data_IF_047488569419
#
_entry.id   IF_047488569419
#
_cell.length_a   1.000
_cell.length_b   1.000
_cell.length_c   1.000
_cell.angle_alpha   90.00
_cell.angle_beta   90.00
_cell.angle_gamma   90.00
#
_symmetry.space_group_name_H-M   'P 1'
#
loop_
_entity.id
_entity.type
_entity.pdbx_description
1 polymer ?
#
# COMPACT_ATOMS: atom_id res chain seq x y z
N UNK A 1 -13.26 0.97 7.60
CA UNK A 1 -13.78 0.45 6.25
C UNK A 1 -12.78 -0.28 5.24
N UNK A 2 -11.40 -0.41 5.99
CA UNK A 2 -10.22 -0.41 5.43
C UNK A 2 -9.89 -2.28 5.64
N UNK A 3 -10.56 -2.78 6.89
CA UNK A 3 -10.29 -4.17 6.89
C UNK A 3 -11.85 -4.77 5.81
N UNK A 4 -12.78 -4.25 5.70
CA UNK A 4 -13.49 -4.68 4.58
C UNK A 4 -13.12 -4.90 3.16
N UNK A 5 -12.69 -3.53 2.51
CA UNK A 5 -12.28 -3.50 1.65
C UNK A 5 -10.86 -4.49 1.05
N UNK A 6 -10.21 -4.66 1.89
CA UNK A 6 -8.98 -6.04 1.84
C UNK A 6 -9.91 -7.42 1.71
N UNK A 7 -10.60 -7.32 3.12
CA UNK A 7 -11.56 -8.62 2.67
C UNK A 7 -11.76 -9.10 1.35
N UNK A 8 -12.84 -7.97 1.07
CA UNK A 8 -13.42 -7.79 -0.34
C UNK A 8 -12.43 -8.26 -1.32
N UNK A 9 -11.11 -7.43 -1.70
CA UNK A 9 -10.12 -7.36 -2.40
C UNK A 9 -9.53 -8.37 -3.06
N UNK A 10 -9.12 -9.32 -1.83
CA UNK A 10 -8.57 -10.47 -1.78
C UNK A 10 -9.22 -11.71 -2.53
N UNK A 11 -10.31 -11.52 -2.75
CA UNK A 11 -11.50 -12.23 -3.44
C UNK A 11 -11.30 -12.09 -4.80
N UNK A 12 -10.48 -11.08 -5.30
CA UNK A 12 -10.43 -10.69 -6.77
C UNK A 12 -9.35 -10.44 -6.99
N UNK A 13 -8.00 -10.37 -6.59
CA UNK A 13 -6.79 -10.56 -6.94
C UNK A 13 -5.47 -10.84 -6.02
N UNK A 14 -4.42 -11.44 -6.39
CA UNK A 14 -3.23 -11.75 -5.62
C UNK A 14 -3.01 -10.84 -4.28
N UNK A 15 -3.15 -11.42 -2.91
CA UNK A 15 -3.07 -10.47 -2.06
C UNK A 15 -1.64 -11.16 -1.10
N UNK A 16 -0.48 -10.68 -0.53
CA UNK A 16 -0.12 -10.68 0.69
C UNK A 16 0.26 -10.26 1.35
N UNK A 17 0.06 -10.49 3.43
CA UNK A 17 -0.67 -10.37 4.37
C UNK A 17 1.15 -9.69 4.86
N UNK A 18 1.46 -8.68 5.54
CA UNK A 18 2.75 -8.22 5.97
C UNK A 18 3.10 -9.06 7.23
N UNK A 19 4.27 -9.37 7.31
CA UNK A 19 4.57 -10.36 8.82
C UNK A 19 5.10 -9.23 9.41
N UNK A 20 5.12 -8.75 10.42
CA UNK A 20 5.35 -7.52 11.03
C UNK A 20 6.61 -7.89 12.06
N UNK A 21 6.94 -9.47 12.53
CA UNK A 21 8.07 -9.45 12.87
C UNK A 21 9.37 -9.50 12.14
N UNK A 22 9.05 -10.02 10.61
CA UNK A 22 10.07 -9.49 9.67
C UNK A 22 10.42 -7.92 9.58
N UNK A 23 9.66 -7.40 9.72
CA UNK A 23 10.09 -5.23 10.04
C UNK A 23 11.52 -4.66 10.60
N UNK A 24 11.02 -5.38 12.55
CA UNK A 24 11.52 -5.17 13.12
C UNK A 24 13.08 -4.12 12.98
N UNK A 25 13.93 -5.69 12.55
CA UNK A 25 15.19 -5.25 11.94
C UNK A 25 15.78 -4.49 10.56
N UNK A 26 16.18 -3.40 10.84
CA UNK A 26 17.02 -3.05 9.20
C UNK A 26 17.10 -3.80 7.98
N UNK A 27 18.29 -4.91 9.07
CA UNK A 27 18.79 -6.14 7.67
C UNK A 27 17.46 -7.00 7.37
N UNK A 28 16.57 -7.57 8.30
CA UNK A 28 15.06 -8.23 7.83
C UNK A 28 14.61 -7.85 7.12
N UNK A 29 14.10 -6.15 7.62
CA UNK A 29 13.19 -5.32 6.60
C UNK A 29 13.81 -5.24 5.20
N UNK A 30 15.16 -4.66 5.09
CA UNK A 30 15.24 -5.23 3.58
C UNK A 30 15.32 -6.06 2.74
N UNK A 31 16.02 -6.99 3.28
CA UNK A 31 15.47 -8.31 2.75
C UNK A 31 14.31 -8.65 2.52
N UNK A 32 13.07 -8.60 3.46
CA UNK A 32 11.59 -8.63 3.45
C UNK A 32 11.26 -8.07 2.22
N UNK A 33 11.37 -6.64 2.00
CA UNK A 33 11.09 -5.53 0.77
C UNK A 33 11.48 -6.33 -0.15
N UNK A 34 12.83 -7.18 -0.49
CA UNK A 34 13.04 -7.62 -1.91
C UNK A 34 12.57 -8.43 -1.95
N UNK A 35 11.77 -9.35 -1.09
CA UNK A 35 11.13 -10.66 -1.35
C UNK A 35 9.55 -9.95 -1.29
N UNK A 36 8.77 -9.15 -1.14
CA UNK A 36 7.60 -8.72 -1.14
C UNK A 36 7.79 -8.00 -2.40
N UNK A 37 8.37 -6.95 -2.99
CA UNK A 37 9.09 -6.62 -4.48
C UNK A 37 8.95 -7.70 -5.98
N UNK A 38 9.61 -8.36 -5.54
CA UNK A 38 9.63 -9.61 -6.49
C UNK A 38 8.35 -10.12 -6.43
N UNK A 39 7.92 -10.54 -5.33
CA UNK A 39 6.18 -11.23 -5.11
C UNK A 39 5.06 -10.40 -5.74
N UNK A 40 5.50 -9.47 -5.88
CA UNK A 40 4.42 -8.16 -6.79
C UNK A 40 4.91 -8.05 -8.33
N UNK A 41 6.23 -8.59 -8.68
CA UNK A 41 6.66 -8.08 -9.88
C UNK A 41 5.89 -9.88 -10.79
N UNK A 42 6.06 -10.89 -9.54
CA UNK A 42 5.43 -12.27 -10.35
C UNK A 42 3.81 -12.13 -10.75
N UNK A 43 3.01 -11.08 -10.19
CA UNK A 43 1.62 -11.17 -10.08
C UNK A 43 1.47 -9.60 -11.51
N UNK A 44 2.43 -9.11 -12.04
CA UNK A 44 2.20 -8.56 -13.21
C UNK A 44 1.39 -7.74 -14.28
N UNK A 45 1.70 -9.62 -14.65
CA UNK A 45 0.13 -10.00 -15.57
C UNK A 45 -1.24 -10.39 -15.29
N UNK A 46 -1.66 -10.10 -14.02
CA UNK A 46 -3.00 -10.28 -13.50
C UNK A 46 -3.91 -9.11 -14.16
N UNK A 47 -4.98 -9.46 -14.09
CA UNK A 47 -6.20 -9.01 -14.63
C UNK A 47 -5.92 -7.42 -13.52
N UNK A 48 -5.93 -7.22 -12.25
CA UNK A 48 -5.80 -6.40 -11.00
C UNK A 48 -4.74 -6.55 -10.38
N UNK A 49 -4.17 -5.32 -9.77
CA UNK A 49 -3.15 -4.86 -9.07
C UNK A 49 -2.48 -5.95 -7.70
N UNK A 50 -1.53 -6.78 -8.15
CA UNK A 50 -1.73 -7.44 -6.16
C UNK A 50 -1.51 -6.18 -4.95
N UNK A 51 -2.22 -6.82 -4.15
CA UNK A 51 -2.19 -6.40 -2.89
C UNK A 51 -1.01 -6.43 -1.50
N UNK A 52 -0.27 -5.92 -1.13
CA UNK A 52 0.19 -6.01 0.14
C UNK A 52 -0.81 -5.37 0.88
N UNK A 53 -0.80 -5.90 2.57
CA UNK A 53 -1.67 -5.68 3.71
C UNK A 53 -1.43 -5.80 4.83
N UNK A 54 -1.05 -4.64 5.79
CA UNK A 54 -0.91 -4.69 7.56
C UNK A 54 -2.27 -5.44 8.22
N UNK A 55 -3.32 -4.98 7.63
CA UNK A 55 -4.66 -5.25 8.40
C UNK A 55 -4.28 -6.63 8.85
N UNK A 56 -4.30 -6.85 10.13
CA UNK A 56 -4.80 -8.28 10.82
C UNK A 56 -5.91 -8.09 11.62
N UNK A 57 -6.17 -9.32 11.65
CA UNK A 57 -7.08 -9.62 12.99
C UNK A 57 -7.01 -9.02 13.89
N UNK A 58 -8.09 -8.53 15.60
CA UNK A 58 -7.40 -7.62 16.03
C UNK A 58 -6.74 -8.55 17.00
N UNK A 59 -6.53 -9.94 17.94
CA UNK A 59 -6.03 -11.11 17.79
C UNK A 59 -4.77 -10.62 17.87
N UNK A 60 -4.22 -10.66 16.28
CA UNK A 60 -3.11 -10.57 15.88
C UNK A 60 -2.32 -9.37 16.06
N UNK A 61 -3.10 -8.19 16.01
CA UNK A 61 -2.56 -7.23 16.27
C UNK A 61 -2.09 -6.91 17.71
N UNK A 62 -3.14 -7.40 18.32
CA UNK A 62 -2.69 -7.38 19.60
C UNK A 62 -1.79 -8.05 20.07
N UNK A 63 -1.67 -9.12 19.53
CA UNK A 63 -0.05 -10.21 20.41
C UNK A 63 0.91 -9.18 19.59
N UNK A 64 1.27 -8.58 17.96
CA UNK A 64 1.92 -7.67 17.64
C UNK A 64 2.45 -6.54 18.70
N UNK A 65 1.61 -6.00 19.34
CA UNK A 65 1.31 -4.87 19.87
C UNK A 65 2.14 -5.02 21.42
N UNK A 66 1.70 -6.45 21.74
CA UNK A 66 1.94 -6.89 23.19
C UNK A 66 3.94 -7.05 23.39
N UNK A 67 4.14 -7.75 22.11
CA UNK A 67 5.50 -7.69 21.59
C UNK A 67 6.63 -6.84 21.43
N UNK A 68 6.40 -6.44 20.31
CA UNK A 68 7.16 -5.01 20.33
C UNK A 68 6.60 -3.91 20.41
N UNK A 69 5.41 -3.45 21.18
CA UNK A 69 4.86 -2.17 20.97
C UNK A 69 4.39 -1.30 20.17
N UNK A 70 3.02 -1.00 20.22
CA UNK A 70 2.31 -0.15 19.04
C UNK A 70 2.83 0.62 18.13
N UNK A 71 3.45 1.63 18.70
CA UNK A 71 4.45 2.57 17.86
C UNK A 71 5.73 1.85 16.76
N UNK A 72 6.20 1.06 17.74
CA UNK A 72 7.42 0.27 17.25
C UNK A 72 7.21 -0.29 15.67
N UNK A 73 5.70 -1.10 16.18
CA UNK A 73 5.60 -1.97 14.96
C UNK A 73 4.81 -0.98 13.89
N UNK A 74 3.75 0.08 14.37
CA UNK A 74 3.35 0.85 12.99
C UNK A 74 4.74 1.33 12.43
N UNK A 75 5.82 2.09 13.02
CA UNK A 75 6.96 2.67 12.43
C UNK A 75 7.48 1.31 11.62
N UNK A 76 7.70 0.32 11.75
CA UNK A 76 8.65 -0.91 11.07
C UNK A 76 7.86 -1.43 9.76
N UNK A 77 6.10 -1.34 9.72
CA UNK A 77 5.33 -1.27 8.98
C UNK A 77 5.43 0.14 8.35
N UNK A 78 5.36 1.07 8.46
CA UNK A 78 5.13 2.13 7.23
C UNK A 78 7.07 2.20 6.58
N UNK A 79 8.35 1.83 7.63
CA UNK A 79 9.55 1.94 7.05
C UNK A 79 9.75 0.65 6.35
N UNK A 80 8.66 -0.08 5.90
CA UNK A 80 8.80 -1.31 5.36
C UNK A 80 7.66 -1.55 3.84
N UNK A 81 7.03 -0.27 3.96
CA UNK A 81 6.25 -0.02 2.52
C UNK A 81 7.63 0.85 1.69
N UNK A 82 7.88 1.80 2.85
CA UNK A 82 8.57 2.71 2.05
C UNK A 82 9.88 2.21 1.40
N UNK A 83 10.08 1.15 1.80
CA UNK A 83 11.49 0.02 1.03
C UNK A 83 10.50 -0.03 -0.18
N UNK A 84 9.44 -1.18 -0.16
CA UNK A 84 8.72 -1.89 -0.88
C UNK A 84 8.39 -0.60 -1.94
N UNK A 85 7.70 0.47 -1.77
CA UNK A 85 7.34 1.23 -3.30
C UNK A 85 8.73 1.95 -3.57
N UNK A 86 9.89 2.23 -3.27
CA UNK A 86 11.04 2.62 -3.48
C UNK A 86 11.42 1.57 -4.94
N UNK A 87 11.83 0.61 -5.10
CA UNK A 87 12.09 -0.68 -5.37
C UNK A 87 11.00 -0.56 -6.42
N UNK A 88 9.69 -1.07 -6.12
CA UNK A 88 8.70 -0.99 -7.34
C UNK A 88 9.07 0.10 -8.45
N UNK A 89 8.95 1.33 -7.43
CA UNK A 89 8.93 2.37 -8.63
C UNK A 89 10.32 2.19 -9.57
N UNK A 90 11.60 1.57 -9.19
CA UNK A 90 12.80 1.32 -9.79
C UNK A 90 12.47 -0.03 -10.75
N UNK A 91 11.69 -0.61 -10.90
CA UNK A 91 11.23 -1.84 -11.36
C UNK A 91 10.53 -1.37 -12.54
N UNK A 92 9.61 -0.16 -12.38
CA UNK A 92 8.94 0.53 -13.37
C UNK A 92 7.32 0.63 -13.08
N UNK A 93 7.14 0.78 -11.85
CA UNK A 93 5.74 0.15 -11.39
C UNK A 93 5.73 2.49 -11.03
N UNK A 94 4.32 2.73 -11.74
CA UNK A 94 3.83 4.13 -12.13
C UNK A 94 2.59 4.39 -11.35
N UNK A 95 1.31 3.44 -10.87
CA UNK A 95 0.70 3.53 -10.24
C UNK A 95 0.61 2.90 -8.61
N UNK A 96 0.47 3.18 -7.96
CA UNK A 96 0.29 2.93 -6.44
C UNK A 96 -0.94 3.34 -5.77
N UNK A 97 -1.65 2.52 -5.09
CA UNK A 97 -3.21 2.86 -4.40
C UNK A 97 -2.85 2.23 -2.66
N UNK A 98 -2.99 3.10 -2.00
CA UNK A 98 -2.74 3.32 -0.87
C UNK A 98 -3.81 3.80 0.16
N UNK A 99 -3.59 2.69 1.35
CA UNK A 99 -4.65 3.21 2.23
C UNK A 99 -4.28 3.03 3.53
N UNK A 100 -4.66 4.04 4.03
CA UNK A 100 -4.08 4.29 6.06
C UNK A 100 -3.65 5.76 5.52
N UNK A 101 -3.33 6.99 6.83
CA UNK A 101 -3.29 8.26 7.08
C UNK A 101 -1.99 8.22 6.44
N UNK A 102 -1.20 7.53 7.33
CA UNK A 102 0.52 7.33 7.46
C UNK A 102 0.74 6.90 7.01
N UNK A 103 0.29 6.11 6.02
CA UNK A 103 1.26 4.92 5.01
C UNK A 103 0.94 5.74 4.33
N UNK A 104 -0.06 6.80 3.53
CA UNK A 104 -0.13 7.49 2.36
C UNK A 104 1.19 8.26 2.72
N UNK A 105 0.86 9.21 3.94
CA UNK A 105 2.87 10.49 3.96
C UNK A 105 3.30 9.80 4.12
N UNK A 106 4.32 8.18 4.53
CA UNK A 106 5.84 7.61 4.15
C UNK A 106 5.41 7.28 2.83
N UNK A 107 4.66 6.54 1.90
CA UNK A 107 4.87 6.58 0.67
C UNK A 107 5.21 7.84 0.05
N UNK A 108 4.61 9.21 -0.17
CA UNK A 108 4.65 9.91 -0.99
C UNK A 108 5.88 10.47 -0.65
N UNK A 109 6.36 10.62 0.47
CA UNK A 109 7.84 10.95 1.62
C UNK A 109 8.87 10.02 1.00
N UNK A 110 8.58 8.70 0.43
CA UNK A 110 9.53 7.95 0.34
C UNK A 110 9.69 8.01 -1.11
N UNK A 111 8.85 8.02 -2.36
CA UNK A 111 8.64 8.35 -3.82
C UNK A 111 9.40 9.90 -3.76
N UNK A 112 9.67 10.51 -3.00
CA UNK A 112 10.07 12.04 -3.38
C UNK A 112 9.07 13.10 -3.72
N UNK A 113 8.11 12.54 -3.96
CA UNK A 113 6.87 13.58 -3.99
C UNK A 113 6.61 14.80 -3.59
N UNK A 114 6.60 15.93 -3.99
CA UNK A 114 6.52 17.21 -3.61
C UNK A 114 5.29 17.76 -3.72
N UNK A 115 4.41 17.17 -4.82
CA UNK A 115 3.00 18.03 -5.54
C UNK A 115 2.44 17.08 -5.97
N UNK A 116 1.27 17.29 -6.59
CA UNK A 116 0.46 16.61 -7.19
C UNK A 116 -0.27 17.74 -8.52
N UNK A 117 -0.44 17.07 -9.87
CA UNK A 117 -2.08 17.41 -10.28
C UNK A 117 -3.22 16.54 -9.79
N UNK A 118 -4.41 16.98 -9.04
CA UNK A 118 -5.51 16.32 -9.01
C UNK A 118 -6.49 15.93 -10.43
N UNK A 119 -6.91 14.61 -10.47
CA UNK A 119 -7.29 13.86 -11.62
C UNK A 119 -8.65 13.85 -10.86
N UNK A 120 -9.43 12.71 -11.49
CA UNK A 120 -10.70 12.16 -11.53
C UNK A 120 -10.78 11.47 -10.12
N UNK A 121 -12.44 11.59 -9.67
CA UNK A 121 -12.53 11.18 -8.13
C UNK A 121 -13.09 9.78 -8.14
N UNK A 122 -12.36 8.73 -7.45
CA UNK A 122 -12.59 7.35 -7.26
C UNK A 122 -13.89 7.17 -6.49
N UNK A 123 -13.64 8.10 -5.27
CA UNK A 123 -14.81 8.12 -3.98
C UNK A 123 -14.57 9.28 -4.09
N UNK A 124 -15.90 10.03 -3.02
CA UNK A 124 -15.92 10.97 -1.99
C UNK A 124 -14.43 11.73 -1.35
N UNK A 125 -13.83 12.31 -1.92
CA UNK A 125 -12.54 13.11 -1.02
C UNK A 125 -11.37 11.98 -1.37
N UNK A 126 -11.28 10.70 -2.27
CA UNK A 126 -10.35 9.92 -2.81
C UNK A 126 -10.63 10.29 -4.26
N UNK A 127 -9.35 11.30 -4.77
CA UNK A 127 -8.97 11.17 -6.67
C UNK A 127 -7.86 10.26 -6.70
N UNK A 128 -7.92 10.15 -8.00
CA UNK A 128 -6.43 10.24 -8.92
C UNK A 128 -5.93 11.02 -8.44
N UNK A 129 -4.12 10.92 -8.23
CA UNK A 129 -3.37 12.08 -8.60
C UNK A 129 -2.22 11.84 -9.00
N UNK A 130 -1.56 12.73 -9.67
CA UNK A 130 0.04 12.34 -10.55
C UNK A 130 0.89 13.54 -9.98
N UNK A 131 1.88 12.74 -9.77
CA UNK A 131 2.89 13.42 -9.09
C UNK A 131 3.49 14.44 -10.30
N UNK A 132 4.16 16.01 -10.08
CA UNK A 132 4.26 16.90 -10.85
C UNK A 132 5.57 16.72 -11.76
N UNK A 133 6.56 16.09 -11.21
CA UNK A 133 8.05 15.80 -11.65
C UNK A 133 8.21 14.20 -12.07
N UNK A 134 7.24 13.34 -12.34
CA UNK A 134 7.49 12.14 -12.49
C UNK A 134 6.06 11.29 -12.61
N UNK A 135 6.45 10.61 -13.49
CA UNK A 135 5.80 9.72 -14.18
C UNK A 135 4.84 8.70 -13.08
N UNK A 136 4.34 8.95 -11.94
CA UNK A 136 3.59 8.20 -10.60
C UNK A 136 2.23 8.89 -10.30
N UNK A 137 0.97 7.97 -10.55
CA UNK A 137 0.04 8.19 -10.50
C UNK A 137 -0.34 7.65 -9.29
N UNK A 138 -0.68 8.18 -8.15
CA UNK A 138 -1.50 7.51 -6.49
C UNK A 138 -3.04 8.13 -6.14
N UNK A 139 -3.52 6.88 -5.82
CA UNK A 139 -4.79 6.81 -4.57
C UNK A 139 -4.70 6.89 -3.46
N UNK A 140 -4.93 8.18 -2.83
CA UNK A 140 -4.10 8.38 -1.33
C UNK A 140 -5.81 7.89 -0.45
N UNK A 141 -6.04 6.98 0.35
CA UNK A 141 -6.81 7.27 0.88
C UNK A 141 -7.38 6.81 2.17
N UNK A 142 -7.44 7.93 2.88
CA UNK A 142 -7.89 8.06 4.26
C UNK A 142 -8.79 6.22 4.64
N UNK A 143 -8.81 6.03 6.03
CA UNK A 143 -8.99 4.70 6.51
C UNK A 143 -10.82 4.26 6.33
N UNK A 144 -11.16 5.61 6.43
CA UNK A 144 -12.88 5.67 6.30
C UNK A 144 -13.38 5.79 5.07
N UNK A 145 -12.69 6.38 4.29
CA UNK A 145 -13.01 6.24 3.24
C UNK A 145 -13.14 5.52 2.05
N UNK A 146 -14.24 5.46 0.86
CA UNK A 146 -14.34 4.20 -0.17
C UNK A 146 -15.51 3.18 0.24
N UNK A 147 -16.05 2.74 -0.56
CA UNK A 147 -16.75 1.52 -0.56
C UNK A 147 -15.97 0.19 -0.62
N UNK A 148 -16.58 -0.99 -0.50
CA UNK A 148 -15.99 -2.55 -0.36
C UNK A 148 -14.97 -2.75 -1.72
N UNK A 149 -15.38 -2.08 -2.84
CA UNK A 149 -14.94 -2.40 -3.80
C UNK A 149 -13.87 -1.20 -4.63
N UNK A 150 -13.47 0.04 -3.90
CA UNK A 150 -12.56 0.87 -3.76
C UNK A 150 -11.78 0.22 -4.44
N UNK A 151 -10.44 -0.94 -4.07
CA UNK A 151 -9.18 -1.74 -4.69
C UNK A 151 -9.71 -1.27 -6.17
N UNK A 152 -10.48 -2.45 -6.34
CA UNK A 152 -10.79 -2.64 -7.77
C UNK A 152 -11.11 -1.29 -8.57
N UNK A 153 -12.58 -0.94 -8.25
CA UNK A 153 -13.02 0.57 -8.78
C UNK A 153 -11.79 1.71 -9.43
N UNK A 154 -10.74 1.20 -8.19
CA UNK A 154 -9.94 2.30 -8.62
C UNK A 154 -8.69 2.47 -9.70
N UNK A 155 -8.62 0.88 -10.65
CA UNK A 155 -8.22 0.52 -11.44
C UNK A 155 -8.97 0.47 -12.59
N UNK A 156 -10.12 -0.49 -12.57
CA UNK A 156 -11.14 -0.88 -13.31
C UNK A 156 -11.85 0.66 -14.39
N UNK A 157 -12.15 1.38 -13.68
CA UNK A 157 -12.97 2.82 -13.89
C UNK A 157 -11.91 4.36 -14.51
N UNK A 158 -11.09 3.38 -14.39
CA UNK A 158 -9.31 4.42 -14.58
C UNK A 158 -8.53 3.51 -15.53
N UNK A 159 -8.71 3.46 -16.99
CA UNK A 159 -7.70 2.68 -17.45
C UNK A 159 -6.87 3.45 -17.99
N UNK A 160 -5.51 3.08 -17.61
CA UNK A 160 -4.12 3.54 -18.77
C UNK A 160 -4.09 3.81 -20.31
#
# INVERSE_FOLDING_TARGET
>A
MTNKQVARYRQQAPAQSIDVSRCITAGDRSAYAAELSAWVEQQAEQPLAPLLYATAEPEQLQKTQQQYGTEAASQAVEALFAEVVKRLQQQGFSRFIVAGGETSGVVTQALGIRGFHIGPCISPGVPWVRAIEQPVSLALKSGNFGDENFFARAQTEFSV
#
